data_IF_642324547845
#
_entry.id   IF_642324547845
#
_cell.length_a   1.000
_cell.length_b   1.000
_cell.length_c   1.000
_cell.angle_alpha   90.00
_cell.angle_beta   90.00
_cell.angle_gamma   90.00
#
_symmetry.space_group_name_H-M   'P 1'
#
loop_
_entity.id
_entity.type
_entity.pdbx_description
1 polymer ?
#
# COMPACT_ATOMS: atom_id res chain seq x y z
N UNK A 1 -0.95 -20.09 -2.39
CA UNK A 1 -1.67 -18.52 -2.39
C UNK A 1 -2.03 -17.92 -3.84
N UNK A 2 -3.10 -17.82 -3.83
CA UNK A 2 -3.81 -17.70 -5.53
C UNK A 2 -2.92 -16.00 -5.31
N UNK A 3 -3.08 -15.74 -6.62
CA UNK A 3 -2.43 -14.79 -6.60
C UNK A 3 -3.03 -13.30 -6.40
N UNK A 4 -4.34 -13.18 -6.81
CA UNK A 4 -5.25 -12.15 -5.83
C UNK A 4 -4.91 -11.57 -4.50
N UNK A 5 -4.86 -12.90 -3.42
CA UNK A 5 -4.88 -12.79 -2.63
C UNK A 5 -3.47 -12.44 -1.96
N UNK A 6 -2.43 -12.55 -2.78
CA UNK A 6 -1.17 -12.56 -2.65
C UNK A 6 -0.89 -10.70 -2.33
N UNK A 7 -1.87 -10.27 -3.93
CA UNK A 7 -1.72 -9.04 -4.23
C UNK A 7 -2.48 -8.26 -3.22
N UNK A 8 -3.06 -8.66 -2.81
CA UNK A 8 -4.37 -8.08 -1.74
C UNK A 8 -3.21 -8.14 -0.50
N UNK A 9 -2.84 -8.81 0.61
CA UNK A 9 -1.62 -8.97 1.65
C UNK A 9 -0.81 -7.76 0.96
N UNK A 10 0.39 -7.94 -0.01
CA UNK A 10 1.29 -7.07 -0.39
C UNK A 10 0.78 -5.49 -0.47
N UNK A 11 -0.21 -5.10 -1.24
CA UNK A 11 -0.91 -4.00 -1.19
C UNK A 11 -1.32 -3.50 0.53
N UNK A 12 -2.16 -4.47 1.32
CA UNK A 12 -2.26 -3.64 2.43
C UNK A 12 -0.65 -3.51 3.20
N UNK A 13 0.33 -4.12 3.12
CA UNK A 13 1.43 -4.09 3.78
C UNK A 13 1.82 -3.28 3.06
N UNK A 14 2.13 -2.68 1.67
CA UNK A 14 2.34 -1.15 1.62
C UNK A 14 1.88 0.10 1.76
N UNK A 15 0.41 0.29 1.87
CA UNK A 15 -0.16 0.61 2.27
C UNK A 15 -0.14 1.50 3.95
N UNK A 16 0.43 0.11 4.71
CA UNK A 16 0.57 0.13 6.23
C UNK A 16 2.23 0.96 6.53
N UNK A 17 3.06 0.32 5.52
CA UNK A 17 4.66 1.22 5.48
C UNK A 17 4.44 2.26 5.49
N UNK A 18 3.46 2.32 4.04
CA UNK A 18 3.43 4.15 3.78
C UNK A 18 2.62 4.80 4.44
N UNK A 19 1.41 4.74 5.27
CA UNK A 19 1.07 5.14 6.50
C UNK A 19 2.44 5.60 7.85
N UNK A 20 3.07 4.48 7.84
CA UNK A 20 3.90 4.72 9.25
C UNK A 20 5.56 5.47 8.66
N UNK A 21 5.87 5.37 7.18
CA UNK A 21 6.69 6.39 6.48
C UNK A 21 6.27 7.95 6.98
N UNK A 22 4.40 8.05 6.71
CA UNK A 22 4.25 9.37 5.94
C UNK A 22 4.11 9.85 8.03
N UNK A 23 3.54 9.56 8.89
CA UNK A 23 3.63 9.72 10.03
C UNK A 23 4.84 10.05 10.67
N UNK A 24 5.99 9.54 9.91
CA UNK A 24 7.36 9.62 10.88
C UNK A 24 8.03 10.92 10.47
N UNK A 25 7.53 11.25 9.26
CA UNK A 25 7.84 12.23 8.16
C UNK A 25 7.73 13.82 8.71
N UNK A 26 5.93 13.39 9.29
CA UNK A 26 5.46 14.50 9.91
C UNK A 26 6.07 15.20 11.10
N UNK A 27 6.27 13.60 12.32
CA UNK A 27 6.61 13.82 13.21
C UNK A 27 8.65 14.39 12.98
N UNK A 28 8.62 14.24 12.03
CA UNK A 28 10.50 14.49 12.00
C UNK A 28 10.54 15.90 11.63
N UNK A 29 9.32 16.08 10.47
CA UNK A 29 9.41 17.79 9.66
C UNK A 29 10.51 17.49 8.94
N UNK A 30 10.04 15.69 7.96
CA UNK A 30 11.17 15.21 6.67
C UNK A 30 10.22 15.49 5.99
N UNK A 31 10.00 16.07 4.79
CA UNK A 31 8.54 16.07 3.64
C UNK A 31 8.85 15.19 2.55
N UNK A 32 10.52 14.67 2.96
CA UNK A 32 10.63 13.44 1.55
C UNK A 32 10.23 12.23 2.01
N UNK A 33 10.49 11.99 3.25
CA UNK A 33 9.78 10.72 3.80
C UNK A 33 8.39 10.76 4.13
N UNK A 34 7.56 11.55 4.10
CA UNK A 34 6.23 11.84 4.25
C UNK A 34 6.12 11.71 2.73
N UNK A 35 6.50 12.45 1.74
CA UNK A 35 6.09 12.00 0.58
C UNK A 35 6.46 10.69 0.08
N UNK A 36 7.45 10.10 0.65
CA UNK A 36 7.71 8.74 0.05
C UNK A 36 7.06 7.35 0.91
N UNK A 37 6.43 8.08 1.89
CA UNK A 37 5.07 7.73 2.75
C UNK A 37 4.21 7.55 2.02
N UNK A 38 3.45 8.85 1.73
CA UNK A 38 2.17 9.36 0.54
C UNK A 38 2.20 8.38 -0.83
N UNK A 39 3.36 7.98 -1.28
CA UNK A 39 3.36 7.50 -2.32
C UNK A 39 3.18 6.01 -2.08
N UNK A 40 3.76 5.23 -1.53
CA UNK A 40 3.66 3.95 -1.13
C UNK A 40 2.48 3.57 -0.67
N UNK A 41 1.71 4.54 0.17
CA UNK A 41 0.44 3.96 0.49
C UNK A 41 -0.24 4.24 -0.59
N UNK A 42 -0.33 4.82 -1.72
CA UNK A 42 -0.97 4.88 -2.76
C UNK A 42 -1.05 3.61 -3.79
N UNK A 43 0.30 3.30 -3.79
CA UNK A 43 1.11 2.04 -4.55
C UNK A 43 -0.14 0.36 -3.80
N UNK A 44 0.29 0.78 -2.39
CA UNK A 44 -0.67 -0.40 -1.76
C UNK A 44 -1.84 -0.67 -2.11
N UNK A 45 -2.43 0.58 -2.12
CA UNK A 45 -4.13 0.82 -2.39
C UNK A 45 -4.35 0.30 -3.71
N UNK A 46 -3.41 0.46 -4.78
CA UNK A 46 -3.83 0.04 -6.56
C UNK A 46 -3.56 -1.47 -6.30
N UNK A 47 -2.69 -1.47 -5.21
CA UNK A 47 -2.28 -2.54 -5.37
C UNK A 47 -3.12 -4.06 -4.66
N UNK A 48 -3.60 -3.47 -3.93
CA UNK A 48 -5.08 -4.04 -3.36
C UNK A 48 -6.17 -3.84 -4.21
N UNK A 49 -6.66 -3.08 -4.86
CA UNK A 49 -7.81 -2.88 -6.31
C UNK A 49 -7.29 -3.90 -6.98
N UNK A 50 -6.43 -4.23 -7.41
CA UNK A 50 -5.77 -4.95 -8.41
C UNK A 50 -6.21 -6.57 -7.69
N UNK A 51 -5.81 -6.26 -6.32
CA UNK A 51 -5.81 -7.83 -6.52
C UNK A 51 -7.46 -8.33 -5.76
N UNK A 52 -8.28 -6.80 -5.67
CA UNK A 52 -9.76 -7.54 -5.39
C UNK A 52 -10.10 -7.63 -7.01
N UNK A 53 -10.00 -7.04 -8.20
CA UNK A 53 -11.03 -7.35 -9.65
C UNK A 53 -10.32 -8.29 -9.65
N UNK A 54 -9.03 -8.90 -9.61
CA UNK A 54 -8.75 -10.43 -9.86
C UNK A 54 -9.15 -11.52 -9.28
N UNK A 55 -9.89 -11.45 -7.82
CA UNK A 55 -10.45 -12.03 -7.01
C UNK A 55 -12.08 -12.31 -7.59
N UNK A 56 -12.45 -11.36 -8.07
CA UNK A 56 -14.00 -11.39 -8.59
C UNK A 56 -13.59 -12.21 -10.05
N UNK A 57 -12.68 -12.11 -10.69
CA UNK A 57 -12.25 -12.92 -12.30
C UNK A 57 -11.91 -14.16 -11.96
N UNK A 58 -11.29 -14.70 -11.24
CA UNK A 58 -11.03 -15.80 -10.23
C UNK A 58 -12.39 -17.16 -9.99
N UNK A 59 -13.45 -16.81 -10.43
CA UNK A 59 -14.90 -17.66 -10.31
C UNK A 59 -14.20 -18.67 -10.89
#
# INVERSE_FOLDING_TARGET
MKDSTKNKLEGAAHELKGKVKEKAGQATNDPDLEAQGADEKVAGKVQKKVGDIEKVLEK
#
